data_IF_702253296474
#
_entry.id   IF_702253296474
#
_cell.length_a   1.000
_cell.length_b   1.000
_cell.length_c   1.000
_cell.angle_alpha   90.00
_cell.angle_beta   90.00
_cell.angle_gamma   90.00
#
_symmetry.space_group_name_H-M   'P 1'
#
loop_
_entity.id
_entity.type
_entity.pdbx_description
1 polymer ?
#
# COMPACT_ATOMS: atom_id res chain seq x y z
N UNK A 1 -16.03 -29.61 -56.37
CA UNK A 1 -15.48 -29.45 -55.41
C UNK A 1 -15.05 -28.15 -55.47
N UNK A 2 -15.88 -27.16 -54.64
CA UNK A 2 -15.68 -26.10 -53.79
C UNK A 2 -14.36 -25.99 -53.15
N UNK A 3 -13.76 -24.40 -53.70
CA UNK A 3 -12.56 -23.61 -53.21
C UNK A 3 -13.36 -23.33 -51.37
N UNK A 4 -12.23 -23.74 -50.64
CA UNK A 4 -12.23 -23.75 -49.09
C UNK A 4 -11.60 -22.51 -48.91
N UNK A 5 -12.47 -21.86 -47.72
CA UNK A 5 -12.01 -20.65 -46.91
C UNK A 5 -11.04 -19.84 -46.91
N UNK A 6 -11.26 -18.65 -47.31
CA UNK A 6 -10.31 -17.68 -46.53
C UNK A 6 -11.03 -16.34 -46.21
N UNK A 7 -11.47 -16.76 -44.97
CA UNK A 7 -11.83 -15.36 -44.47
C UNK A 7 -10.42 -14.85 -43.69
N UNK A 8 -10.36 -13.52 -43.64
CA UNK A 8 -8.57 -13.00 -43.06
C UNK A 8 -9.05 -13.30 -41.75
N UNK A 9 -7.49 -13.54 -41.03
CA UNK A 9 -7.20 -14.00 -40.67
C UNK A 9 -7.16 -13.31 -38.86
N UNK A 10 -8.40 -13.83 -38.01
CA UNK A 10 -7.56 -13.08 -36.70
C UNK A 10 -6.46 -13.65 -35.78
N UNK A 11 -5.75 -12.80 -35.65
CA UNK A 11 -4.40 -12.79 -35.03
C UNK A 11 -4.17 -14.58 -33.74
N UNK A 12 -3.53 -15.19 -34.19
CA UNK A 12 -3.67 -16.03 -32.79
C UNK A 12 -3.45 -15.71 -31.25
N UNK A 13 -4.04 -16.49 -30.33
CA UNK A 13 -4.17 -15.71 -28.92
C UNK A 13 -3.14 -16.53 -28.40
N UNK A 14 -1.83 -15.37 -27.65
CA UNK A 14 -1.23 -15.65 -27.04
C UNK A 14 0.09 -15.03 -27.43
N UNK A 15 0.35 -13.99 -28.29
CA UNK A 15 1.68 -13.52 -28.47
C UNK A 15 2.33 -12.58 -27.40
N UNK A 16 3.44 -12.88 -27.10
CA UNK A 16 4.25 -12.23 -26.11
C UNK A 16 4.38 -10.33 -27.02
N UNK A 17 4.01 -9.70 -25.87
CA UNK A 17 4.42 -7.96 -26.15
C UNK A 17 5.62 -7.91 -25.34
N UNK A 18 6.92 -7.37 -25.82
CA UNK A 18 8.13 -6.55 -25.32
C UNK A 18 7.87 -5.26 -24.89
N UNK A 19 7.87 -4.61 -23.59
CA UNK A 19 7.96 -3.03 -23.87
C UNK A 19 8.96 -2.81 -23.01
N UNK A 20 10.17 -1.59 -22.78
CA UNK A 20 11.32 -1.66 -22.31
C UNK A 20 11.41 0.03 -22.14
N UNK A 21 11.40 -0.09 -20.85
CA UNK A 21 11.48 1.60 -20.30
C UNK A 21 13.09 1.80 -19.83
N UNK A 22 13.54 2.91 -20.71
CA UNK A 22 15.04 2.97 -20.65
C UNK A 22 15.02 4.50 -19.28
N UNK A 23 15.70 4.09 -18.31
CA UNK A 23 16.09 5.12 -17.54
C UNK A 23 17.29 6.19 -17.82
N UNK A 24 17.29 7.42 -17.89
CA UNK A 24 18.27 7.47 -17.74
C UNK A 24 19.08 9.21 -16.93
N UNK A 25 20.31 9.42 -16.76
CA UNK A 25 20.69 10.33 -16.40
C UNK A 25 20.32 12.02 -16.25
N UNK A 26 20.97 12.93 -15.61
CA UNK A 26 20.55 14.20 -15.87
C UNK A 26 20.87 14.34 -17.46
N UNK A 27 21.82 13.54 -17.91
CA UNK A 27 22.56 14.58 -19.27
C UNK A 27 21.56 13.90 -20.25
N UNK A 28 20.55 12.96 -19.81
CA UNK A 28 19.98 11.92 -21.12
C UNK A 28 20.71 10.95 -21.60
N UNK A 29 22.05 10.56 -20.62
CA UNK A 29 22.70 9.20 -21.00
C UNK A 29 21.89 7.84 -20.17
N UNK A 30 21.93 6.45 -21.54
CA UNK A 30 21.03 5.53 -21.05
C UNK A 30 21.90 5.08 -19.61
N UNK A 31 21.24 4.36 -18.40
CA UNK A 31 22.12 4.07 -16.96
C UNK A 31 20.95 2.58 -16.72
N UNK A 32 19.81 2.42 -17.00
CA UNK A 32 18.95 1.43 -16.44
C UNK A 32 18.01 1.13 -17.57
N UNK A 33 17.30 -0.03 -17.70
CA UNK A 33 16.06 -0.25 -18.50
C UNK A 33 15.47 -1.21 -17.53
N UNK A 34 13.85 -0.94 -17.66
CA UNK A 34 12.93 -2.34 -17.03
C UNK A 34 12.61 -2.89 -18.52
N UNK A 35 12.85 -3.93 -18.48
CA UNK A 35 12.06 -4.95 -19.59
C UNK A 35 10.83 -5.95 -18.87
N UNK A 36 9.23 -5.16 -19.58
CA UNK A 36 8.31 -5.93 -19.60
C UNK A 36 8.22 -6.96 -20.38
N UNK A 37 7.75 -8.29 -20.36
CA UNK A 37 7.11 -9.17 -21.24
C UNK A 37 5.49 -9.47 -20.76
N UNK A 38 4.87 -9.52 -21.87
CA UNK A 38 3.54 -9.95 -21.74
C UNK A 38 2.72 -11.05 -22.14
N UNK A 39 2.25 -11.85 -21.68
CA UNK A 39 1.34 -12.59 -22.97
C UNK A 39 0.65 -13.49 -22.28
N UNK A 40 -0.05 -14.24 -22.99
CA UNK A 40 -0.62 -15.62 -22.51
C UNK A 40 -1.17 -15.31 -20.72
N UNK A 41 -1.67 -13.94 -20.80
CA UNK A 41 -2.12 -14.12 -19.35
C UNK A 41 -0.63 -14.04 -18.00
N UNK A 42 0.41 -13.79 -18.63
CA UNK A 42 1.42 -13.87 -17.47
C UNK A 42 2.18 -12.67 -17.48
N UNK A 43 2.83 -11.78 -16.86
CA UNK A 43 3.73 -10.85 -16.80
C UNK A 43 5.03 -11.10 -16.17
N UNK A 44 6.40 -10.63 -17.13
CA UNK A 44 7.50 -10.71 -16.35
C UNK A 44 8.19 -9.64 -16.74
N UNK A 45 9.10 -9.20 -15.34
CA UNK A 45 9.96 -8.26 -15.36
C UNK A 45 10.81 -8.24 -15.13
N UNK A 46 12.42 -7.97 -15.46
CA UNK A 46 13.48 -8.04 -15.31
C UNK A 46 14.23 -6.13 -15.55
N UNK A 47 15.53 -5.89 -15.04
CA UNK A 47 16.11 -4.73 -14.90
C UNK A 47 17.39 -5.49 -15.77
N UNK A 48 17.79 -4.28 -16.60
CA UNK A 48 19.48 -4.41 -17.49
C UNK A 48 19.95 -3.18 -17.32
N UNK A 49 21.42 -3.22 -17.08
CA UNK A 49 22.24 -1.96 -16.78
C UNK A 49 23.14 -1.59 -18.47
N UNK A 50 23.22 -0.23 -18.50
CA UNK A 50 24.04 -0.14 -19.38
C UNK A 50 25.50 0.16 -19.51
N UNK A 51 25.91 -0.28 -20.25
CA UNK A 51 27.46 -0.77 -19.96
C UNK A 51 28.21 -0.79 -21.04
N UNK A 52 29.15 -0.23 -21.36
CA UNK A 52 30.23 -0.03 -22.35
C UNK A 52 29.41 -0.15 -24.09
N UNK A 53 28.08 0.49 -24.30
CA UNK A 53 27.67 0.46 -25.60
C UNK A 53 26.45 -0.65 -25.44
N UNK A 54 26.28 -1.47 -24.22
CA UNK A 54 25.21 -3.06 -24.18
C UNK A 54 24.63 -2.95 -22.82
N UNK A 55 23.45 -3.50 -22.86
CA UNK A 55 22.33 -3.41 -22.01
C UNK A 55 22.86 -4.96 -21.55
N UNK A 56 23.14 -4.92 -20.18
CA UNK A 56 24.20 -6.45 -19.39
C UNK A 56 22.71 -6.72 -18.37
N UNK A 57 22.28 -7.95 -17.92
CA UNK A 57 21.15 -8.44 -16.84
C UNK A 57 21.57 -7.88 -15.49
N UNK A 58 20.44 -7.00 -14.87
CA UNK A 58 20.98 -6.97 -13.54
C UNK A 58 20.58 -5.19 -13.51
N UNK A 59 20.01 -4.66 -11.95
CA UNK A 59 20.14 -3.03 -12.02
C UNK A 59 21.31 -2.60 -11.43
N UNK A 60 21.52 -1.50 -11.85
CA UNK A 60 22.62 -0.30 -11.30
C UNK A 60 22.46 -0.42 -9.50
N UNK A 61 23.49 -0.29 -8.83
CA UNK A 61 23.61 0.16 -7.39
C UNK A 61 22.32 1.15 -7.41
N UNK A 62 21.88 1.05 -6.20
CA UNK A 62 20.55 2.02 -5.77
C UNK A 62 20.57 3.31 -5.76
N UNK A 63 21.89 4.03 -5.41
CA UNK A 63 22.12 5.31 -5.29
C UNK A 63 22.75 5.99 -6.78
N UNK A 64 22.53 5.23 -8.02
CA UNK A 64 22.65 5.48 -9.15
C UNK A 64 21.45 5.08 -9.83
N UNK A 65 20.25 4.74 -9.36
CA UNK A 65 18.91 4.45 -10.50
C UNK A 65 18.35 6.10 -10.17
N UNK A 66 18.02 6.31 -11.59
CA UNK A 66 17.24 7.73 -11.87
C UNK A 66 15.74 7.57 -11.46
N UNK A 67 15.49 8.46 -11.49
CA UNK A 67 13.62 8.46 -11.94
C UNK A 67 13.32 8.00 -13.03
N UNK A 68 12.35 7.90 -13.70
CA UNK A 68 11.89 7.83 -14.55
C UNK A 68 11.82 9.30 -15.47
N UNK A 69 12.19 9.55 -16.53
CA UNK A 69 12.10 10.73 -17.41
C UNK A 69 12.59 11.97 -16.49
N UNK A 70 13.80 11.15 -15.72
CA UNK A 70 14.29 12.34 -15.12
C UNK A 70 14.82 14.07 -15.39
N UNK A 71 15.56 14.17 -16.80
CA UNK A 71 15.88 15.11 -17.54
C UNK A 71 14.34 16.26 -17.37
N UNK A 72 12.96 15.61 -17.97
CA UNK A 72 11.59 16.05 -17.99
C UNK A 72 11.25 16.67 -16.85
N UNK A 73 11.08 15.77 -15.05
CA UNK A 73 11.06 15.87 -14.34
C UNK A 73 11.79 17.13 -13.68
N UNK A 74 13.35 17.16 -13.59
CA UNK A 74 13.76 18.49 -13.16
C UNK A 74 13.74 19.62 -14.53
N UNK A 75 12.85 19.83 -15.37
CA UNK A 75 12.75 20.76 -15.93
C UNK A 75 11.59 21.17 -15.40
N UNK A 76 10.83 20.65 -15.66
CA UNK A 76 8.95 20.98 -14.83
C UNK A 76 9.31 21.27 -13.18
N UNK A 77 10.51 20.81 -12.68
CA UNK A 77 9.91 21.51 -11.19
C UNK A 77 10.55 22.47 -11.41
N UNK A 78 11.97 23.06 -12.22
CA UNK A 78 12.63 24.30 -12.66
C UNK A 78 11.67 25.34 -12.70
N UNK A 79 10.69 24.98 -13.56
CA UNK A 79 9.81 25.78 -14.26
C UNK A 79 8.30 25.87 -13.18
N UNK A 80 8.56 25.15 -11.93
CA UNK A 80 7.46 25.58 -11.25
C UNK A 80 5.92 24.81 -11.61
N UNK A 81 6.23 23.46 -12.14
CA UNK A 81 5.04 22.97 -12.74
C UNK A 81 4.67 21.83 -11.86
N UNK A 82 3.98 21.03 -12.36
CA UNK A 82 3.29 20.13 -11.37
C UNK A 82 3.76 18.94 -11.97
N UNK A 83 4.63 17.60 -10.68
CA UNK A 83 5.10 16.18 -11.28
C UNK A 83 3.77 15.47 -10.87
N UNK A 84 3.54 14.63 -11.50
CA UNK A 84 2.87 13.18 -11.05
C UNK A 84 3.58 12.43 -11.14
N UNK A 85 3.05 11.51 -9.80
CA UNK A 85 4.34 10.23 -9.60
C UNK A 85 3.36 8.93 -9.07
N UNK A 86 3.24 8.07 -10.02
CA UNK A 86 2.57 6.79 -10.58
C UNK A 86 3.83 5.76 -9.50
N UNK A 87 2.94 4.56 -9.67
CA UNK A 87 3.70 3.69 -9.39
C UNK A 87 4.49 2.37 -10.42
N UNK A 88 3.77 2.72 -11.71
CA UNK A 88 4.74 2.06 -12.64
C UNK A 88 4.91 2.99 -14.09
N UNK A 89 5.92 2.37 -15.10
CA UNK A 89 6.03 3.19 -15.95
C UNK A 89 5.21 3.01 -17.07
N UNK A 90 4.21 2.13 -16.99
CA UNK A 90 3.00 2.00 -17.97
C UNK A 90 2.34 3.37 -17.65
N UNK A 91 1.74 3.53 -16.36
CA UNK A 91 1.05 4.85 -15.58
C UNK A 91 1.46 6.23 -15.90
N UNK A 92 2.70 6.33 -16.18
CA UNK A 92 3.58 7.18 -16.73
C UNK A 92 3.22 7.52 -18.07
N UNK A 93 3.59 6.47 -18.88
CA UNK A 93 3.13 6.83 -20.44
C UNK A 93 1.57 7.48 -20.67
N UNK A 94 0.47 6.83 -19.85
CA UNK A 94 -1.15 7.19 -19.71
C UNK A 94 -1.14 8.71 -19.21
N UNK A 95 -0.31 9.12 -18.64
CA UNK A 95 -0.35 10.43 -17.93
C UNK A 95 0.56 11.13 -19.23
N UNK A 96 1.50 11.12 -19.41
CA UNK A 96 2.29 11.64 -20.74
C UNK A 96 1.25 11.83 -22.20
N UNK A 97 0.30 10.99 -22.21
CA UNK A 97 -0.11 10.87 -23.39
C UNK A 97 -2.12 11.89 -23.11
N UNK A 98 -1.78 12.17 -22.08
CA UNK A 98 -2.69 13.46 -21.17
C UNK A 98 -2.22 14.49 -21.11
N UNK A 99 -0.74 15.00 -21.85
CA UNK A 99 -0.03 15.87 -21.74
C UNK A 99 0.61 16.64 -20.01
N UNK A 100 0.57 16.16 -19.07
CA UNK A 100 1.33 15.82 -17.84
C UNK A 100 2.67 15.63 -17.92
N UNK A 101 3.39 16.26 -17.03
CA UNK A 101 4.96 15.55 -16.66
C UNK A 101 4.47 14.21 -15.62
N UNK A 102 5.17 13.33 -15.72
CA UNK A 102 5.02 12.23 -15.04
C UNK A 102 6.36 11.34 -14.51
N UNK A 103 6.22 10.78 -13.80
CA UNK A 103 7.43 10.04 -13.35
C UNK A 103 7.33 8.55 -12.52
N UNK A 104 8.07 7.25 -12.11
CA UNK A 104 8.22 6.45 -11.03
C UNK A 104 9.48 6.32 -10.76
N UNK A 105 9.91 5.64 -9.52
CA UNK A 105 10.85 4.83 -9.27
C UNK A 105 11.13 3.64 -10.32
N UNK A 106 12.55 3.03 -10.16
CA UNK A 106 12.65 1.74 -10.86
C UNK A 106 12.11 0.63 -10.01
N UNK A 107 11.41 -0.60 -10.05
CA UNK A 107 11.12 -2.03 -9.32
C UNK A 107 9.89 -1.17 -8.56
N UNK A 108 9.39 -0.85 -8.61
CA UNK A 108 7.87 -0.16 -8.20
C UNK A 108 8.00 -0.17 -6.82
N UNK A 109 6.91 -0.50 -5.93
CA UNK A 109 6.36 -0.46 -4.50
C UNK A 109 7.70 -0.64 -3.77
N UNK A 110 7.51 0.06 -2.63
CA UNK A 110 8.59 0.03 -2.16
C UNK A 110 10.43 0.53 -2.38
N UNK A 111 10.46 0.76 -3.84
CA UNK A 111 12.08 1.07 -4.13
C UNK A 111 12.11 2.35 -4.37
N UNK A 112 11.11 3.31 -3.50
CA UNK A 112 11.67 4.48 -3.42
C UNK A 112 12.76 4.96 -2.38
N UNK A 113 13.69 5.89 -3.13
CA UNK A 113 15.02 6.04 -2.84
C UNK A 113 15.22 7.25 -1.77
N UNK A 114 16.31 7.90 -1.06
CA UNK A 114 16.52 9.25 -0.64
C UNK A 114 16.62 10.31 -2.14
N UNK A 115 17.42 10.01 -2.95
CA UNK A 115 17.48 10.87 -4.09
C UNK A 115 16.30 10.78 -5.30
N UNK A 116 15.87 10.39 -5.24
CA UNK A 116 14.25 10.63 -5.78
C UNK A 116 13.38 11.92 -4.94
N UNK A 117 13.68 11.58 -3.53
CA UNK A 117 13.00 12.90 -2.79
C UNK A 117 14.07 13.87 -3.41
N UNK A 118 14.98 13.94 -3.24
CA UNK A 118 15.60 14.97 -3.74
C UNK A 118 15.97 15.58 -5.07
N UNK A 119 15.25 15.15 -5.82
CA UNK A 119 14.64 15.64 -7.16
C UNK A 119 13.35 16.13 -7.67
N UNK A 120 12.66 15.66 -6.67
CA UNK A 120 11.53 16.78 -6.20
C UNK A 120 11.21 17.44 -5.38
N UNK A 121 12.30 18.04 -4.37
CA UNK A 121 12.51 18.54 -3.49
C UNK A 121 11.79 20.14 -3.21
N UNK A 122 10.36 20.85 -2.83
CA UNK A 122 10.38 21.69 -2.73
C UNK A 122 9.22 21.93 -4.30
N UNK A 123 8.95 21.05 -4.47
CA UNK A 123 7.50 20.99 -6.17
C UNK A 123 6.61 20.77 -5.74
N UNK A 124 5.81 20.78 -6.54
CA UNK A 124 4.26 20.69 -6.80
C UNK A 124 4.13 19.11 -6.90
N UNK A 125 3.61 18.62 -6.23
CA UNK A 125 3.60 16.85 -6.72
C UNK A 125 2.25 15.95 -6.63
N UNK A 126 1.89 15.24 -7.86
CA UNK A 126 0.45 14.69 -7.46
C UNK A 126 0.87 12.98 -7.67
N UNK A 127 0.72 12.78 -6.15
CA UNK A 127 0.85 11.18 -6.13
C UNK A 127 -0.09 10.50 -6.31
N UNK A 128 -0.15 9.24 -7.31
CA UNK A 128 -1.07 8.55 -7.80
C UNK A 128 -1.43 7.18 -6.75
N UNK A 129 -1.59 6.90 -5.82
CA UNK A 129 -1.72 5.00 -5.85
C UNK A 129 -2.29 4.53 -6.66
N UNK A 130 -1.86 3.18 -6.81
CA UNK A 130 -2.73 2.03 -7.27
C UNK A 130 -3.32 1.73 -6.20
N UNK A 131 -4.90 1.65 -6.56
CA UNK A 131 -5.68 1.03 -5.77
C UNK A 131 -5.92 -0.66 -4.98
N UNK A 132 -4.86 -0.56 -4.51
CA UNK A 132 -4.27 -1.92 -3.45
C UNK A 132 -3.20 -1.29 -2.63
N UNK A 133 -3.16 -2.30 -1.88
CA UNK A 133 -2.16 -1.99 -0.51
C UNK A 133 -0.87 -1.66 -0.41
N UNK A 134 -0.24 -2.33 -1.67
CA UNK A 134 1.36 -1.30 -1.40
C UNK A 134 1.57 -0.58 -2.51
N UNK A 135 0.43 -0.42 -3.03
CA UNK A 135 0.74 1.01 -4.29
C UNK A 135 -0.16 2.06 -2.79
N UNK A 136 -1.01 2.15 -1.90
CA UNK A 136 -1.37 3.12 -1.54
C UNK A 136 0.02 2.86 -0.52
N UNK A 137 0.37 2.43 0.33
CA UNK A 137 0.85 2.65 1.32
C UNK A 137 2.54 3.31 0.45
N UNK A 138 3.20 2.62 -0.51
CA UNK A 138 4.12 3.02 -1.12
C UNK A 138 3.93 4.92 -1.43
N UNK A 139 2.91 5.00 -2.00
CA UNK A 139 2.02 6.52 -2.09
C UNK A 139 2.34 7.32 -0.99
N UNK A 140 1.82 6.99 0.15
CA UNK A 140 1.64 7.59 1.76
C UNK A 140 3.44 7.96 1.54
N UNK A 141 4.29 6.99 1.74
CA UNK A 141 5.54 6.87 1.80
C UNK A 141 6.13 8.07 1.34
N UNK A 142 5.95 7.60 -0.39
CA UNK A 142 6.69 9.28 -1.28
C UNK A 142 5.60 10.63 -0.78
N UNK A 143 4.88 10.36 -0.53
CA UNK A 143 4.04 11.78 -0.04
C UNK A 143 4.76 12.17 1.02
N UNK A 144 5.18 11.36 2.05
CA UNK A 144 5.75 11.91 3.42
C UNK A 144 6.99 12.61 2.98
N UNK A 145 7.84 11.45 2.48
CA UNK A 145 9.60 11.90 2.04
C UNK A 145 9.23 13.21 1.41
N UNK A 146 8.49 13.45 0.26
CA UNK A 146 8.93 14.69 -0.51
C UNK A 146 8.27 15.99 0.18
N UNK A 147 6.99 15.84 1.57
CA UNK A 147 6.80 16.89 2.12
C UNK A 147 7.22 17.19 3.06
N UNK A 148 8.21 16.31 3.59
CA UNK A 148 9.70 16.29 4.88
C UNK A 148 11.13 17.61 3.95
N UNK A 149 10.95 16.84 2.77
CA UNK A 149 11.75 18.30 1.34
C UNK A 149 10.80 19.09 1.22
N UNK A 150 9.91 19.72 1.85
CA UNK A 150 9.10 20.71 1.47
C UNK A 150 8.19 20.79 -0.09
N UNK A 151 8.08 19.87 -0.66
CA UNK A 151 6.96 19.38 -1.58
C UNK A 151 5.59 20.08 -1.31
N UNK A 152 5.13 20.62 -1.95
CA UNK A 152 3.16 20.60 -2.26
C UNK A 152 3.19 19.39 -2.69
N UNK A 153 1.99 18.39 -1.60
CA UNK A 153 2.08 17.23 -2.45
C UNK A 153 0.52 16.75 -1.77
N UNK A 154 -0.33 16.35 -2.86
CA UNK A 154 -1.55 15.62 -2.74
C UNK A 154 -1.42 14.08 -3.31
N UNK A 155 -2.17 13.11 -2.66
CA UNK A 155 -2.52 12.01 -2.80
C UNK A 155 -3.86 11.62 -3.47
N UNK A 156 -3.84 10.92 -4.54
CA UNK A 156 -4.95 10.87 -5.44
C UNK A 156 -5.14 9.07 -5.54
N UNK A 157 -6.36 8.63 -5.69
CA UNK A 157 -6.74 7.15 -6.51
C UNK A 157 -7.73 6.94 -7.43
N UNK A 158 -7.22 5.78 -8.60
CA UNK A 158 -8.28 5.52 -9.30
C UNK A 158 -10.04 5.97 -8.74
N UNK A 159 -10.47 6.73 -9.70
CA UNK A 159 -11.63 5.68 -8.82
C UNK A 159 -12.68 4.85 -9.59
N UNK A 160 -12.10 4.13 -10.89
CA UNK A 160 -12.76 2.94 -11.34
C UNK A 160 -11.30 2.05 -12.03
N UNK A 161 -11.19 0.90 -11.40
CA UNK A 161 -9.95 0.20 -11.73
C UNK A 161 -8.74 0.51 -10.78
N UNK A 162 -7.86 -0.73 -11.02
CA UNK A 162 -6.73 -0.60 -9.99
C UNK A 162 -5.89 0.32 -10.09
N UNK A 163 -5.22 0.84 -11.28
CA UNK A 163 -4.69 1.99 -11.56
C UNK A 163 -5.02 2.99 -12.49
N UNK A 164 -3.96 4.06 -12.84
CA UNK A 164 -4.23 5.34 -13.79
C UNK A 164 -4.85 5.23 -15.20
N UNK A 165 -4.04 3.78 -15.42
CA UNK A 165 -4.37 3.54 -16.78
C UNK A 165 -6.00 2.84 -16.77
N UNK A 166 -6.40 2.30 -15.61
CA UNK A 166 -7.50 1.28 -15.89
C UNK A 166 -8.36 2.71 -15.60
N UNK A 167 -8.05 3.61 -14.83
CA UNK A 167 -9.32 4.74 -15.15
C UNK A 167 -9.14 5.79 -16.44
N UNK A 168 -8.55 6.08 -16.57
CA UNK A 168 -8.38 6.95 -18.39
C UNK A 168 -8.79 5.68 -19.21
N UNK A 169 -8.57 4.10 -19.02
CA UNK A 169 -9.43 3.49 -19.88
C UNK A 169 -10.96 3.18 -19.74
N UNK A 170 -11.62 3.56 -18.62
CA UNK A 170 -12.91 3.81 -18.22
C UNK A 170 -13.38 5.14 -18.98
N UNK A 171 -12.54 5.79 -19.34
CA UNK A 171 -12.86 7.15 -20.09
C UNK A 171 -13.12 8.44 -19.18
N UNK A 172 -12.33 7.97 -18.09
CA UNK A 172 -12.10 9.18 -17.01
C UNK A 172 -10.80 10.20 -17.11
N UNK A 173 -11.13 11.56 -16.33
CA UNK A 173 -9.85 12.58 -16.66
C UNK A 173 -9.28 12.84 -15.52
N UNK A 174 -8.37 13.53 -15.12
CA UNK A 174 -7.83 13.76 -14.09
C UNK A 174 -8.65 14.18 -13.16
N UNK A 175 -9.52 15.08 -13.16
CA UNK A 175 -10.37 15.52 -12.10
C UNK A 175 -11.07 15.10 -11.44
N UNK A 176 -11.37 13.51 -12.31
CA UNK A 176 -12.19 12.14 -11.67
C UNK A 176 -11.95 11.35 -10.53
N UNK A 177 -10.40 11.66 -10.48
CA UNK A 177 -9.31 10.97 -9.28
C UNK A 177 -10.06 11.57 -7.80
N UNK A 178 -9.95 10.11 -6.94
CA UNK A 178 -10.49 10.29 -5.74
C UNK A 178 -9.23 10.63 -5.01
N UNK A 179 -9.52 12.07 -4.16
CA UNK A 179 -8.71 12.39 -3.16
C UNK A 179 -8.51 11.75 -2.15
N UNK A 180 -7.35 10.85 -1.75
CA UNK A 180 -7.15 10.67 -0.53
C UNK A 180 -7.00 10.89 0.69
N UNK A 181 -8.09 11.15 1.93
CA UNK A 181 -8.28 12.20 2.49
C UNK A 181 -6.56 12.10 3.63
N UNK A 182 -6.20 13.27 4.10
CA UNK A 182 -5.00 13.84 4.89
C UNK A 182 -5.11 12.90 6.13
N UNK A 183 -6.22 12.61 6.93
CA UNK A 183 -6.82 11.66 8.27
C UNK A 183 -5.71 10.20 7.80
N UNK A 184 -6.35 9.74 6.99
CA UNK A 184 -5.85 8.41 6.40
C UNK A 184 -4.05 8.64 5.81
N UNK A 185 -3.29 9.28 5.64
CA UNK A 185 -2.14 9.80 4.96
C UNK A 185 -1.10 9.62 6.36
N UNK A 186 -2.30 10.60 7.53
CA UNK A 186 -0.98 10.70 9.00
C UNK A 186 -1.43 9.65 9.75
N UNK A 187 -2.22 8.46 9.43
CA UNK A 187 -2.95 7.58 10.90
C UNK A 187 -2.09 6.39 10.20
N UNK A 188 -1.79 6.22 8.65
CA UNK A 188 -1.11 5.23 8.39
C UNK A 188 0.32 5.26 8.51
N UNK A 189 0.83 6.44 8.28
CA UNK A 189 1.95 6.60 7.90
C UNK A 189 3.05 7.01 9.26
N UNK A 190 2.35 7.23 10.41
CA UNK A 190 2.21 7.36 12.22
C UNK A 190 2.55 5.39 12.43
N UNK A 191 1.92 4.59 12.09
CA UNK A 191 1.47 3.67 12.50
C UNK A 191 2.60 2.36 11.46
N UNK A 192 2.79 2.38 10.62
CA UNK A 192 4.14 2.14 9.70
C UNK A 192 5.50 2.30 10.43
N UNK A 193 5.60 3.52 10.98
CA UNK A 193 6.87 4.26 11.52
C UNK A 193 6.96 3.31 12.88
N UNK A 194 5.45 3.35 13.66
CA UNK A 194 5.60 2.88 15.03
C UNK A 194 5.91 1.36 14.38
N UNK A 195 5.37 0.57 13.80
CA UNK A 195 5.62 -0.93 13.33
C UNK A 195 7.09 -0.80 13.05
N UNK A 196 7.78 -0.04 12.28
CA UNK A 196 9.24 0.01 12.05
C UNK A 196 10.13 -0.15 13.10
N UNK A 197 9.60 1.05 13.85
CA UNK A 197 10.24 1.19 15.42
C UNK A 197 9.69 -0.08 16.25
N UNK A 198 8.98 -0.91 16.24
CA UNK A 198 8.40 -2.17 16.68
C UNK A 198 9.50 -3.16 16.70
N UNK A 199 9.01 -4.07 15.18
CA UNK A 199 9.82 -4.77 15.01
C UNK A 199 10.38 -4.09 13.03
N UNK A 200 11.32 -3.98 12.95
CA UNK A 200 11.71 -3.50 11.73
C UNK A 200 11.92 -4.62 10.31
N UNK A 201 12.13 -5.58 11.31
CA UNK A 201 12.54 -7.35 10.32
C UNK A 201 10.57 -7.70 9.75
N UNK A 202 9.71 -7.05 10.34
CA UNK A 202 8.14 -7.37 10.01
C UNK A 202 8.53 -7.12 8.30
N UNK A 203 7.49 -8.16 7.96
CA UNK A 203 7.27 -8.04 6.35
C UNK A 203 6.49 -6.85 5.60
N UNK A 204 6.44 -5.97 4.92
CA UNK A 204 5.46 -5.47 4.51
C UNK A 204 4.43 -4.88 4.51
N UNK A 205 3.91 -6.22 3.72
CA UNK A 205 2.42 -6.88 3.68
C UNK A 205 2.03 -7.00 5.21
N UNK A 206 2.65 -7.61 6.20
CA UNK A 206 2.29 -7.86 7.35
C UNK A 206 1.95 -6.34 8.27
N UNK A 207 3.03 -5.78 8.01
CA UNK A 207 2.79 -4.29 8.42
C UNK A 207 1.92 -3.27 7.94
N UNK A 208 1.00 -3.64 6.97
CA UNK A 208 0.03 -3.38 5.93
C UNK A 208 -1.69 -3.91 6.32
N UNK A 209 -1.37 -4.78 6.37
CA UNK A 209 -2.34 -5.36 7.21
C UNK A 209 -3.13 -5.13 8.47
N UNK A 210 -1.93 -4.70 9.51
CA UNK A 210 -1.92 -4.53 10.87
C UNK A 210 -2.15 -2.53 10.40
N UNK A 211 -1.27 -2.04 9.70
CA UNK A 211 -2.09 -0.38 9.85
C UNK A 211 -3.77 -0.50 9.29
N UNK A 212 -3.90 -1.20 8.45
CA UNK A 212 -5.40 -1.38 8.00
C UNK A 212 -6.57 -1.80 8.69
N UNK A 213 -6.46 -3.24 9.57
CA UNK A 213 -7.07 -2.88 10.55
C UNK A 213 -6.86 -1.99 11.67
N UNK A 214 -6.13 -0.97 11.87
CA UNK A 214 -6.31 -0.06 12.82
C UNK A 214 -6.38 1.33 12.20
N UNK A 215 -6.72 1.77 10.90
CA UNK A 215 -7.37 2.62 10.21
C UNK A 215 -8.75 2.27 10.24
N UNK A 216 -9.17 1.27 9.43
CA UNK A 216 -10.69 0.89 9.71
C UNK A 216 -11.34 1.07 10.84
N UNK A 217 -10.64 0.90 12.20
CA UNK A 217 -10.97 0.94 13.50
C UNK A 217 -10.93 2.96 13.84
N UNK A 218 -10.23 3.43 13.43
CA UNK A 218 -10.06 4.81 13.24
C UNK A 218 -11.51 5.72 12.95
N UNK A 219 -11.71 5.27 11.44
CA UNK A 219 -13.09 5.46 10.87
C UNK A 219 -13.89 5.03 11.64
N UNK A 220 -14.20 4.33 12.56
CA UNK A 220 -15.21 4.13 13.17
C UNK A 220 -15.47 4.72 14.50
N UNK A 221 -14.52 5.58 14.55
CA UNK A 221 -14.22 6.84 15.41
C UNK A 221 -15.43 8.20 15.24
N UNK A 222 -16.94 7.96 15.05
CA UNK A 222 -17.78 8.86 14.83
C UNK A 222 -18.85 8.77 16.14
N UNK A 223 -18.43 7.77 17.12
CA UNK A 223 -19.53 7.75 18.19
C UNK A 223 -18.01 7.83 19.65
N UNK A 224 -18.56 9.10 20.02
CA UNK A 224 -17.10 9.52 21.35
C UNK A 224 -17.17 8.71 22.02
N UNK A 225 -15.15 8.25 22.24
CA UNK A 225 -15.44 7.80 23.40
C UNK A 225 -15.34 8.91 24.51
N UNK A 226 -16.43 8.96 25.58
CA UNK A 226 -16.30 9.74 26.29
C UNK A 226 -15.91 8.75 27.74
N UNK A 227 -14.53 9.26 28.62
CA UNK A 227 -14.15 9.22 29.63
C UNK A 227 -15.42 8.38 30.91
N UNK A 228 -16.58 8.89 30.53
CA UNK A 228 -17.62 8.14 31.04
C UNK A 228 -19.05 7.36 30.63
N UNK A 229 -17.94 5.79 30.34
CA UNK A 229 -18.61 4.51 30.22
C UNK A 229 -19.37 4.36 31.02
N UNK A 230 -20.72 3.50 30.96
CA UNK A 230 -21.29 2.65 31.49
C UNK A 230 -20.61 2.34 33.19
N UNK A 231 -21.60 2.09 34.20
CA UNK A 231 -21.33 2.19 35.72
C UNK A 231 -20.51 0.79 35.55
N UNK A 232 -18.64 0.94 36.27
CA UNK A 232 -18.27 -0.34 35.90
C UNK A 232 -18.58 -1.28 36.73
N UNK A 233 -18.60 -2.57 36.45
CA UNK A 233 -18.89 -3.71 37.98
C UNK A 233 -17.79 -3.50 38.41
N UNK A 234 -17.99 -4.66 39.73
CA UNK A 234 -16.89 -4.71 40.85
C UNK A 234 -15.97 -5.66 40.49
N UNK A 235 -16.26 -6.29 39.27
CA UNK A 235 -15.52 -7.39 38.74
C UNK A 235 -14.58 -7.26 37.05
N UNK A 236 -14.59 -5.83 36.88
CA UNK A 236 -14.66 -5.29 35.08
C UNK A 236 -12.85 -5.59 35.45
N UNK A 237 -12.92 -4.87 36.53
CA UNK A 237 -10.80 -4.61 36.09
C UNK A 237 -10.12 -6.01 36.35
N UNK A 238 -10.33 -6.79 37.13
CA UNK A 238 -9.76 -8.44 37.45
C UNK A 238 -10.34 -9.34 35.89
N UNK A 239 -11.20 -9.22 35.45
CA UNK A 239 -11.86 -9.95 34.03
C UNK A 239 -10.74 -9.48 32.99
N UNK A 240 -10.52 -7.65 32.79
CA UNK A 240 -9.86 -7.32 32.05
C UNK A 240 -8.19 -7.83 32.03
N UNK A 241 -7.81 -8.21 33.66
CA UNK A 241 -6.52 -8.44 33.75
C UNK A 241 -6.44 -9.75 33.43
N UNK A 242 -7.36 -10.88 34.11
CA UNK A 242 -7.01 -11.66 33.15
C UNK A 242 -7.16 -12.05 32.13
N UNK A 243 -7.96 -11.38 31.12
CA UNK A 243 -7.82 -11.50 29.60
C UNK A 243 -6.35 -10.70 29.23
N UNK A 244 -5.92 -10.00 29.62
CA UNK A 244 -4.48 -9.50 29.41
C UNK A 244 -3.53 -10.35 29.78
N UNK A 245 -3.69 -11.32 30.92
CA UNK A 245 -2.57 -12.41 30.77
C UNK A 245 -2.83 -13.31 29.65
N UNK A 246 -4.23 -13.50 29.87
CA UNK A 246 -3.87 -14.84 28.25
C UNK A 246 -3.94 -14.30 27.49
N UNK A 247 -3.92 -13.16 26.89
CA UNK A 247 -3.55 -12.45 25.78
C UNK A 247 -1.99 -12.46 25.64
N UNK A 248 -1.26 -12.06 26.46
CA UNK A 248 0.28 -12.66 26.93
C UNK A 248 0.99 -13.73 26.64
N UNK A 249 0.25 -15.07 26.87
CA UNK A 249 0.40 -16.16 27.20
C UNK A 249 0.08 -16.20 25.20
N UNK A 250 -0.41 -15.83 24.62
CA UNK A 250 -0.87 -16.77 23.18
C UNK A 250 -0.07 -16.25 22.61
N UNK A 251 0.04 -14.44 23.01
CA UNK A 251 1.17 -13.84 21.69
C UNK A 251 2.43 -14.59 22.47
N UNK A 252 3.52 -15.05 22.93
CA UNK A 252 4.30 -15.87 23.77
C UNK A 252 4.66 -16.87 22.62
N UNK A 253 3.44 -18.12 23.14
CA UNK A 253 3.48 -19.07 21.65
C UNK A 253 3.60 -19.08 20.51
N UNK A 254 2.65 -17.66 20.17
CA UNK A 254 2.82 -17.76 18.61
C UNK A 254 3.93 -17.14 18.34
N UNK A 255 4.88 -16.00 19.00
CA UNK A 255 6.04 -15.70 18.91
C UNK A 255 5.96 -14.19 18.26
N UNK A 256 4.30 -13.07 18.16
CA UNK A 256 4.27 -12.51 18.37
C UNK A 256 3.54 -11.00 18.82
N UNK A 257 3.36 -9.90 19.50
CA UNK A 257 3.48 -8.90 20.10
C UNK A 257 2.12 -9.13 20.40
N UNK A 258 1.51 -9.09 21.63
CA UNK A 258 0.00 -9.38 22.51
C UNK A 258 -0.84 -8.72 21.74
N UNK A 259 -0.68 -7.44 20.99
CA UNK A 259 -1.57 -6.30 20.03
C UNK A 259 -2.03 -7.38 19.14
N UNK A 260 -1.21 -8.36 18.60
CA UNK A 260 -1.36 -9.37 17.34
C UNK A 260 -2.65 -9.90 17.86
N UNK A 261 -2.67 -10.55 18.79
CA UNK A 261 -3.43 -11.64 19.16
C UNK A 261 -5.22 -10.87 19.50
N UNK A 262 -5.14 -10.01 20.30
CA UNK A 262 -6.06 -8.38 20.56
C UNK A 262 -5.66 -7.57 21.15
N UNK A 263 -6.33 -6.32 20.75
CA UNK A 263 -6.11 -5.18 21.10
C UNK A 263 -6.83 -4.81 22.57
N UNK A 264 -6.05 -4.30 23.43
CA UNK A 264 -6.86 -2.91 24.75
C UNK A 264 -8.37 -2.87 24.58
N UNK A 265 -9.22 -2.81 23.37
CA UNK A 265 -10.39 -2.05 23.02
C UNK A 265 -11.47 -3.64 22.67
N UNK A 266 -10.61 -4.88 22.56
CA UNK A 266 -11.48 -6.13 22.01
C UNK A 266 -11.80 -6.93 23.41
N UNK A 267 -10.37 -6.44 24.76
CA UNK A 267 -10.59 -7.08 25.93
C UNK A 267 -11.64 -6.29 26.57
N UNK A 268 -12.05 -4.92 26.20
CA UNK A 268 -12.98 -4.03 27.00
C UNK A 268 -14.15 -4.43 26.63
N UNK A 269 -14.47 -4.43 25.44
CA UNK A 269 -15.88 -4.92 24.81
C UNK A 269 -15.85 -6.45 25.18
N UNK A 270 -15.36 -7.25 25.61
CA UNK A 270 -15.33 -8.83 25.99
C UNK A 270 -15.95 -8.30 27.58
N UNK A 271 -15.24 -7.54 28.34
CA UNK A 271 -15.24 -7.48 28.98
C UNK A 271 -16.77 -6.57 29.82
N UNK A 272 -17.54 -5.62 28.75
CA UNK A 272 -18.46 -4.94 28.68
C UNK A 272 -19.46 -6.13 28.34
N UNK A 273 -19.69 -6.77 26.62
CA UNK A 273 -20.73 -7.69 26.82
C UNK A 273 -20.84 -8.86 27.43
N UNK A 274 -19.18 -8.97 27.89
CA UNK A 274 -19.75 -10.30 28.25
C UNK A 274 -20.21 -11.84 27.03
N UNK A 275 -19.91 -11.73 26.14
CA UNK A 275 -20.76 -13.02 25.31
C UNK A 275 -20.53 -14.48 26.23
N UNK A 276 -21.91 -14.92 26.06
CA UNK A 276 -21.90 -16.48 26.12
C UNK A 276 -21.90 -17.64 25.41
N UNK A 277 -21.15 -17.41 24.33
CA UNK A 277 -21.43 -18.44 23.23
C UNK A 277 -20.65 -17.70 22.19
N UNK A 278 -20.59 -18.22 20.96
CA UNK A 278 -19.76 -18.07 19.99
C UNK A 278 -20.07 -16.96 18.91
N UNK A 279 -21.37 -17.27 19.10
CA UNK A 279 -22.44 -16.26 18.56
C UNK A 279 -22.23 -15.00 18.48
N UNK A 280 -22.58 -14.93 19.88
CA UNK A 280 -21.94 -13.48 20.48
C UNK A 280 -20.76 -12.96 20.45
N UNK A 281 -19.73 -14.26 20.56
CA UNK A 281 -18.32 -13.51 20.39
C UNK A 281 -17.89 -12.75 18.97
N UNK A 282 -19.11 -13.32 18.19
CA UNK A 282 -18.58 -12.12 16.28
C UNK A 282 -19.67 -11.13 16.48
N UNK A 283 -19.85 -10.76 17.76
CA UNK A 283 -20.68 -9.56 18.07
C UNK A 283 -19.53 -8.68 18.61
N UNK A 284 -18.26 -8.93 19.51
CA UNK A 284 -17.27 -8.18 20.19
C UNK A 284 -16.68 -8.05 18.66
N UNK A 285 -16.45 -6.52 19.41
CA UNK A 285 -15.27 -5.80 18.30
C UNK A 285 -13.78 -6.33 18.03
N UNK A 286 -12.94 -6.54 16.57
CA UNK A 286 -11.88 -7.38 16.73
C UNK A 286 -11.69 -8.90 16.73
N UNK A 287 -13.24 -9.37 16.64
CA UNK A 287 -13.49 -11.12 16.92
C UNK A 287 -13.98 -11.06 15.77
N UNK A 288 -13.26 -11.52 14.51
CA UNK A 288 -14.03 -12.13 13.44
C UNK A 288 -14.06 -13.88 13.31
N UNK A 289 -14.19 -14.32 12.19
CA UNK A 289 -14.39 -15.64 12.03
C UNK A 289 -13.03 -16.50 12.53
N UNK A 290 -11.76 -16.12 12.01
CA UNK A 290 -10.84 -16.63 11.78
C UNK A 290 -10.27 -16.53 13.50
N UNK A 291 -10.45 -15.29 14.10
CA UNK A 291 -10.33 -15.60 15.85
C UNK A 291 -11.42 -16.09 16.41
N UNK A 292 -12.21 -16.23 15.78
CA UNK A 292 -13.28 -17.03 16.75
C UNK A 292 -13.06 -18.66 16.94
N UNK A 293 -12.84 -19.05 15.71
CA UNK A 293 -12.14 -20.64 15.52
C UNK A 293 -10.93 -20.95 16.40
N UNK A 294 -9.71 -20.01 16.39
CA UNK A 294 -8.58 -20.30 17.50
C UNK A 294 -8.51 -19.96 18.34
N UNK A 295 -9.67 -19.08 18.86
CA UNK A 295 -9.63 -18.71 20.62
C UNK A 295 -11.11 -18.45 20.94
N UNK A 296 -11.85 -18.50 20.36
CA UNK A 296 -13.46 -18.76 21.02
C UNK A 296 -13.77 -19.51 22.64
N UNK A 297 -13.40 -20.91 22.27
CA UNK A 297 -13.40 -20.89 23.46
C UNK A 297 -12.91 -20.81 24.73
N UNK A 298 -11.54 -20.60 24.57
CA UNK A 298 -10.76 -19.81 25.65
C UNK A 298 -11.10 -18.93 26.16
N UNK A 299 -11.53 -17.96 25.36
CA UNK A 299 -12.42 -16.48 25.48
C UNK A 299 -13.53 -17.07 26.15
N UNK A 300 -14.51 -17.84 26.11
CA UNK A 300 -15.51 -18.38 26.73
C UNK A 300 -15.53 -18.61 28.31
N UNK A 301 -14.37 -19.40 28.13
CA UNK A 301 -13.56 -19.87 29.72
C UNK A 301 -13.48 -18.90 30.29
N UNK A 302 -12.51 -17.83 29.90
CA UNK A 302 -12.15 -16.71 31.07
C UNK A 302 -13.51 -15.57 31.11
N UNK A 303 -14.35 -16.23 30.35
CA UNK A 303 -15.68 -15.17 30.80
C UNK A 303 -16.59 -15.27 31.63
N UNK A 304 -16.74 -16.92 31.91
CA UNK A 304 -17.13 -17.62 32.38
C UNK A 304 -17.24 -18.48 33.41
N UNK A 305 -15.79 -19.08 33.65
CA UNK A 305 -14.64 -20.03 34.45
C UNK A 305 -15.80 -21.23 34.12
N UNK A 306 -14.88 -22.03 33.79
CA UNK A 306 -15.11 -23.16 33.87
C UNK A 306 -14.38 -23.90 35.76
N UNK A 307 -16.00 -23.66 36.45
CA UNK A 307 -15.40 -24.98 37.38
C UNK A 307 -15.18 -26.17 37.29
#
# INVERSE_FOLDING_TARGET
>A
MPPDDLRPNAPPSGAQRREEYVYVDVEGRPVLRVVRLSGGGSKRFWQEHYENGNWETGAVPEDERPLYHLPEVLAQVRDGGTVYVVEGEKDVHTLQAMGVVATTNSGGAGRWLPHHTRSLAGADVVVIADKDEAGLSHALKVARELREAGANVEVFEARIGNDVSDHVGAGLGLGDLVLVPAGIQDDFTRYIEFLDGLDPTLPTEIKFQMARVLLDEAEGDQVPWTSEGPARRGDDDQLFEALRAWRREQASTQGVPAFIVFYDRTLWDLVDRRPSNHQQLLGVWGIGPVKLERHGDALLALLWHDD
#
